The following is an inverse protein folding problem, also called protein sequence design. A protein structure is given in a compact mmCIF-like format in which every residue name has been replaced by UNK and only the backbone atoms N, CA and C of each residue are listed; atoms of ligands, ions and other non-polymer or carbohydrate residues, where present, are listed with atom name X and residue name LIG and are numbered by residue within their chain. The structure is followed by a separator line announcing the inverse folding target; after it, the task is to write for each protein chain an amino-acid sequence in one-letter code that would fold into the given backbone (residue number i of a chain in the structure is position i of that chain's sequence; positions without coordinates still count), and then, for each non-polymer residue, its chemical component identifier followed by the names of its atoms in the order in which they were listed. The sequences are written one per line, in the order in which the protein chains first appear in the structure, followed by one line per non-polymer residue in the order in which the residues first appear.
data_IF_716419488609
#
_entry.id   IF_716419488609
#
_cell.length_a   1.000
_cell.length_b   1.000
_cell.length_c   1.000
_cell.angle_alpha   90.00
_cell.angle_beta   90.00
_cell.angle_gamma   90.00
#
_symmetry.space_group_name_H-M   'P 1'
#
loop_
_entity.id
_entity.type
_entity.pdbx_description
1 polymer ?
#
# COMPACT_ATOMS: atom_id res chain seq x y z
N UNK A 1 -20.48 -0.31 -14.38
CA UNK A 1 -20.09 0.36 -13.56
C UNK A 1 -19.29 -0.50 -12.45
N UNK A 2 -17.95 -0.96 -12.36
CA UNK A 2 -17.06 -1.83 -11.38
C UNK A 2 -18.26 -1.08 -10.04
N UNK A 3 -18.21 -2.41 -9.49
CA UNK A 3 -19.44 -2.28 -8.21
C UNK A 3 -18.08 -2.54 -7.21
N UNK A 4 -18.03 -1.43 -5.83
CA UNK A 4 -17.22 -1.13 -5.36
C UNK A 4 -16.93 -2.59 -4.03
N UNK A 5 -15.70 -2.97 -4.71
CA UNK A 5 -15.37 -3.63 -3.90
C UNK A 5 -14.21 -3.82 -2.98
N UNK A 6 -14.42 -4.53 -1.86
CA UNK A 6 -13.68 -4.24 -0.69
C UNK A 6 -12.78 -5.73 -0.01
N UNK A 7 -11.62 -5.69 0.41
CA UNK A 7 -11.15 -6.55 0.85
C UNK A 7 -11.48 -6.31 2.85
N UNK A 8 -12.21 -7.56 2.93
CA UNK A 8 -12.81 -8.08 4.27
C UNK A 8 -11.86 -9.20 5.00
N UNK A 9 -11.24 -9.84 4.84
CA UNK A 9 -10.34 -11.04 5.27
C UNK A 9 -8.86 -11.53 4.39
N UNK A 10 -7.77 -11.16 5.26
CA UNK A 10 -6.66 -11.62 4.14
C UNK A 10 -6.10 -12.61 5.56
N UNK A 11 -5.19 -13.89 4.45
CA UNK A 11 -4.71 -14.98 5.47
C UNK A 11 -4.00 -15.11 4.75
N UNK A 12 -2.57 -15.18 4.96
CA UNK A 12 -1.07 -15.76 4.15
C UNK A 12 -0.76 -17.10 4.68
N UNK A 13 0.01 -17.48 4.45
CA UNK A 13 0.84 -19.10 4.97
C UNK A 13 2.27 -18.60 3.90
N UNK A 14 3.29 -18.62 4.82
CA UNK A 14 4.82 -18.33 4.78
C UNK A 14 4.82 -17.49 3.78
N UNK A 15 4.61 -16.41 3.96
CA UNK A 15 4.90 -14.97 2.89
C UNK A 15 5.69 -14.11 4.30
N UNK A 16 7.09 -14.45 3.33
CA UNK A 16 7.81 -13.10 3.87
C UNK A 16 8.48 -13.46 5.53
N UNK A 17 8.07 -12.30 5.89
CA UNK A 17 8.32 -12.55 7.73
C UNK A 17 6.99 -13.45 8.19
N UNK A 18 5.81 -13.65 7.86
CA UNK A 18 5.04 -13.88 8.45
C UNK A 18 5.00 -15.47 8.15
N UNK A 19 4.80 -16.37 9.34
CA UNK A 19 4.56 -18.28 9.06
C UNK A 19 2.69 -18.33 8.42
N UNK A 20 2.02 -17.33 9.25
CA UNK A 20 0.67 -17.31 9.47
C UNK A 20 0.02 -16.11 9.71
N UNK A 21 -1.23 -15.04 8.63
CA UNK A 21 -1.80 -14.90 9.39
C UNK A 21 -3.22 -14.98 8.72
N UNK A 22 -4.10 -14.32 9.61
CA UNK A 22 -5.53 -14.32 9.08
C UNK A 22 -6.41 -13.33 9.90
N UNK A 23 -6.58 -12.37 9.39
CA UNK A 23 -7.51 -11.17 9.73
C UNK A 23 -8.13 -10.69 9.36
N UNK A 24 -9.46 -10.13 9.46
CA UNK A 24 -10.09 -9.10 9.03
C UNK A 24 -9.81 -7.56 8.58
N UNK A 25 -9.94 -7.34 7.92
CA UNK A 25 -9.91 -5.81 7.25
C UNK A 25 -11.28 -5.01 7.16
N UNK A 26 -10.59 -3.87 7.64
CA UNK A 26 -11.78 -2.61 7.40
C UNK A 26 -11.29 -1.73 6.68
N UNK A 27 -12.16 -1.07 6.12
CA UNK A 27 -12.16 0.37 5.18
C UNK A 27 -11.05 1.23 5.57
N UNK A 28 -10.60 1.33 6.41
CA UNK A 28 -8.85 1.84 6.67
C UNK A 28 -8.46 1.17 8.07
N UNK A 29 -7.26 0.67 7.60
CA UNK A 29 -6.07 0.14 8.56
C UNK A 29 -4.99 0.77 8.36
N UNK A 30 -4.32 0.76 10.10
CA UNK A 30 -3.59 1.55 10.50
C UNK A 30 -2.62 -0.04 11.18
N UNK A 31 -1.43 -0.40 10.18
CA UNK A 31 -0.10 -1.41 10.37
C UNK A 31 0.62 -0.86 11.60
N UNK A 32 0.71 -1.13 12.35
CA UNK A 32 1.51 -0.69 13.85
C UNK A 32 2.91 -1.61 14.32
N UNK A 33 4.00 -0.93 13.74
CA UNK A 33 5.08 -1.94 14.45
C UNK A 33 6.34 -1.14 14.51
N UNK A 34 7.23 -1.65 14.73
CA UNK A 34 8.93 -1.39 14.67
C UNK A 34 9.29 -1.43 13.51
N UNK A 35 10.35 -0.76 12.86
CA UNK A 35 11.51 -0.86 12.17
C UNK A 35 11.46 -2.69 11.41
N UNK A 36 11.47 -3.03 10.32
CA UNK A 36 11.58 -4.61 9.99
C UNK A 36 10.58 -5.27 10.62
N UNK A 37 9.36 -5.12 11.21
CA UNK A 37 8.34 -5.64 11.63
C UNK A 37 7.69 -6.45 10.78
N UNK A 38 7.86 -6.06 9.17
CA UNK A 38 6.65 -6.72 8.20
C UNK A 38 6.02 -5.68 7.74
N UNK A 39 5.86 -4.91 7.79
CA UNK A 39 4.88 -3.68 7.77
C UNK A 39 4.71 -3.74 5.90
N UNK A 40 5.78 -3.29 5.72
CA UNK A 40 5.64 -3.66 4.05
C UNK A 40 5.42 -4.57 3.54
N UNK A 41 6.15 -6.08 4.01
CA UNK A 41 5.62 -7.13 3.51
C UNK A 41 4.38 -7.47 3.51
N UNK A 42 3.69 -6.90 4.92
CA UNK A 42 2.11 -7.33 4.67
C UNK A 42 1.49 -6.41 3.46
N UNK A 43 1.73 -5.37 3.28
CA UNK A 43 1.22 -4.41 1.88
C UNK A 43 1.44 -4.61 0.97
N UNK A 44 3.07 -5.97 0.26
CA UNK A 44 3.49 -6.29 -0.37
C UNK A 44 2.02 -7.62 -1.00
N UNK A 45 1.52 -8.22 -0.14
CA UNK A 45 0.67 -9.10 -0.44
C UNK A 45 -0.39 -8.42 -1.29
N UNK A 46 -0.93 -7.43 -0.92
CA UNK A 46 -1.47 -6.61 -1.58
C UNK A 46 -1.25 -6.31 -3.23
N UNK A 47 0.08 -5.68 -3.04
CA UNK A 47 0.66 -5.62 -4.25
C UNK A 47 1.10 -6.73 -5.14
N UNK A 48 1.73 -7.84 -4.51
CA UNK A 48 1.56 -9.24 -5.55
C UNK A 48 0.28 -9.43 -5.96
N UNK A 49 -0.92 -9.25 -5.65
CA UNK A 49 -2.42 -9.54 -6.47
C UNK A 49 -2.43 -8.24 -7.29
N UNK A 50 -2.07 -7.30 -7.25
CA UNK A 50 -2.08 -6.51 -8.61
C UNK A 50 -1.05 -6.72 -9.48
N UNK A 51 0.08 -7.33 -9.12
CA UNK A 51 1.22 -7.52 -10.33
C UNK A 51 0.68 -8.69 -10.82
N UNK A 52 0.31 -9.77 -10.32
CA UNK A 52 -0.16 -10.85 -10.84
C UNK A 52 -1.63 -10.32 -11.63
N UNK A 53 -2.28 -9.22 -11.60
CA UNK A 53 -3.60 -9.34 -12.59
C UNK A 53 -3.55 -8.20 -14.20
N UNK A 54 -1.97 -7.59 -13.59
CA UNK A 54 -1.95 -6.26 -14.49
C UNK A 54 -1.31 -6.93 -15.91
N UNK A 55 -2.21 -6.42 -16.78
CA UNK A 55 -1.29 -6.78 -18.34
C UNK A 55 0.07 -6.48 -18.53
N UNK A 56 0.99 -7.37 -19.07
CA UNK A 56 2.36 -7.39 -19.27
C UNK A 56 3.42 -7.66 -18.13
N UNK A 57 2.56 -7.72 -16.82
CA UNK A 57 3.19 -8.57 -15.94
C UNK A 57 3.00 -10.01 -16.00
N UNK A 58 2.25 -10.46 -14.78
CA UNK A 58 1.63 -11.61 -14.48
C UNK A 58 2.23 -12.63 -13.59
N UNK A 59 2.02 -13.79 -13.39
CA UNK A 59 2.69 -14.43 -11.95
C UNK A 59 4.06 -14.71 -11.28
N UNK A 60 4.63 -14.99 -12.57
CA UNK A 60 5.75 -15.49 -12.92
C UNK A 60 7.16 -13.77 -13.01
N UNK A 61 6.60 -12.65 -13.61
CA UNK A 61 7.06 -11.56 -13.12
C UNK A 61 7.00 -10.60 -11.74
N UNK A 62 5.98 -11.00 -11.58
CA UNK A 62 5.23 -10.87 -10.00
C UNK A 62 6.01 -11.68 -8.71
N UNK A 63 6.46 -12.58 -9.39
CA UNK A 63 7.44 -13.38 -8.22
C UNK A 63 9.11 -13.49 -8.33
N UNK A 64 9.46 -12.90 -9.26
CA UNK A 64 10.79 -13.09 -9.62
C UNK A 64 11.54 -11.36 -9.81
N UNK A 65 10.40 -10.76 -9.30
CA UNK A 65 10.41 -9.29 -9.02
C UNK A 65 11.73 -9.07 -8.03
N UNK A 66 12.75 -8.09 -8.90
CA UNK A 66 13.96 -7.91 -7.91
C UNK A 66 13.44 -7.66 -6.38
N UNK A 67 12.54 -7.41 -5.50
CA UNK A 67 12.17 -7.13 -4.58
C UNK A 67 12.00 -8.40 -3.78
N UNK A 68 11.53 -8.96 -4.62
CA UNK A 68 11.05 -10.49 -4.01
C UNK A 68 11.87 -11.59 -4.12
N UNK A 69 12.78 -11.76 -4.83
CA UNK A 69 13.84 -12.46 -5.16
C UNK A 69 13.25 -13.89 -5.34
N UNK A 70 12.31 -14.04 -5.97
CA UNK A 70 11.73 -15.53 -6.51
C UNK A 70 10.91 -16.40 -4.98
N UNK A 71 10.42 -17.34 -5.59
CA UNK A 71 9.88 -17.94 -4.25
C UNK A 71 10.58 -18.30 -3.18
N UNK A 72 11.94 -18.11 -3.27
CA UNK A 72 12.68 -18.43 -1.64
C UNK A 72 12.87 -17.37 -1.02
N UNK A 73 13.08 -16.04 -1.76
CA UNK A 73 12.77 -14.97 -1.26
C UNK A 73 11.77 -14.02 -0.59
N UNK A 74 10.48 -14.70 -1.07
CA UNK A 74 9.22 -15.05 -0.97
C UNK A 74 8.77 -16.07 0.65
N UNK A 75 9.47 -16.66 0.57
CA UNK A 75 8.68 -18.32 1.27
C UNK A 75 9.55 -17.43 3.17
N UNK A 76 8.57 -17.70 3.96
CA UNK A 76 9.29 -17.39 5.07
C UNK A 76 10.32 -18.27 5.76
N UNK A 77 10.95 -17.99 6.35
CA UNK A 77 12.34 -18.54 6.79
C UNK A 77 11.68 -19.41 8.11
N UNK A 78 11.13 -19.54 8.41
CA UNK A 78 10.51 -20.44 10.08
C UNK A 78 9.17 -21.69 9.22
N UNK A 79 9.21 -21.54 7.84
CA UNK A 79 8.47 -22.49 7.28
C UNK A 79 9.72 -23.14 7.28
N UNK A 80 9.08 -24.60 8.25
CA UNK A 80 10.11 -26.05 8.01
C UNK A 80 9.12 -27.18 7.43
N UNK A 81 7.88 -27.56 7.37
CA UNK A 81 7.34 -28.49 6.62
C UNK A 81 6.64 -27.97 5.55
N UNK A 82 6.21 -26.89 5.18
CA UNK A 82 5.39 -26.77 3.92
C UNK A 82 6.06 -25.84 3.95
N UNK A 83 6.26 -26.11 2.37
CA UNK A 83 7.21 -25.50 1.08
C UNK A 83 6.15 -24.54 0.25
N UNK A 84 4.44 -24.27 0.25
CA UNK A 84 3.63 -23.48 -0.47
C UNK A 84 4.01 -22.31 0.40
N UNK A 85 3.74 -21.32 -0.55
CA UNK A 85 3.76 -19.47 -0.23
C UNK A 85 2.08 -19.51 -0.59
N UNK A 86 1.11 -19.56 0.48
CA UNK A 86 0.14 -19.10 0.22
C UNK A 86 -1.01 -17.54 0.51
N UNK A 87 -1.73 -17.04 -0.69
CA UNK A 87 -2.56 -16.12 -0.45
C UNK A 87 -4.11 -16.09 -0.56
N UNK A 88 -4.98 -15.68 0.41
CA UNK A 88 -5.81 -16.04 0.19
C UNK A 88 -6.43 -14.57 0.65
N UNK A 89 -7.29 -13.68 -0.06
CA UNK A 89 -7.86 -12.87 0.43
C UNK A 89 -9.95 -12.95 -0.27
N UNK A 90 -10.71 -12.60 1.44
CA UNK A 90 -12.14 -12.56 0.86
C UNK A 90 -12.31 -10.83 0.49
N UNK A 91 -13.53 -11.00 -0.52
CA UNK A 91 -13.99 -9.36 -0.47
C UNK A 91 -15.43 -9.01 -0.82
N UNK A 92 -15.99 -8.18 -0.47
CA UNK A 92 -17.66 -8.19 -0.95
C UNK A 92 -17.75 -6.69 -1.47
N UNK A 93 -19.09 -6.87 -1.97
CA UNK A 93 -19.34 -5.42 -2.29
C UNK A 93 -19.55 -4.39 -1.00
N UNK A 94 -19.84 -3.04 -0.98
CA UNK A 94 -20.36 -2.32 -0.46
C UNK A 94 -21.75 -2.76 -0.02
N UNK A 95 -22.19 -2.76 0.92
CA UNK A 95 -23.83 -3.02 1.58
C UNK A 95 -23.88 -4.43 1.49
N UNK A 96 -22.98 -5.39 1.19
CA UNK A 96 -23.29 -6.82 0.98
C UNK A 96 -24.10 -7.39 0.12
N UNK A 97 -23.23 -6.94 -0.84
CA UNK A 97 -23.75 -7.56 -2.04
C UNK A 97 -23.42 -8.89 -2.45
N UNK A 98 -22.21 -8.74 -3.82
CA UNK A 98 -21.47 -10.23 -4.19
C UNK A 98 -19.89 -10.39 -3.33
N UNK A 99 -20.07 -11.70 -3.05
CA UNK A 99 -18.79 -12.00 -1.98
C UNK A 99 -17.74 -13.04 -3.11
N UNK A 100 -16.44 -12.28 -2.90
CA UNK A 100 -15.73 -13.01 -3.51
C UNK A 100 -14.49 -14.14 -2.72
N UNK A 101 -13.88 -14.74 -3.46
CA UNK A 101 -12.89 -15.58 -2.81
C UNK A 101 -11.53 -15.61 -3.47
N UNK A 102 -10.56 -14.95 -3.41
CA UNK A 102 -9.13 -15.80 -4.13
C UNK A 102 -8.36 -15.87 -3.41
N UNK A 103 -7.87 -17.22 -4.01
CA UNK A 103 -6.96 -18.49 -2.94
C UNK A 103 -5.77 -18.44 -4.24
N UNK A 104 -4.34 -18.29 -3.97
CA UNK A 104 -3.50 -18.90 -4.65
C UNK A 104 -2.75 -19.48 -3.89
N UNK A 105 -1.56 -20.73 -4.00
CA UNK A 105 -0.61 -21.18 -3.79
C UNK A 105 0.26 -21.06 -4.44
N UNK A 106 1.17 -21.68 -4.19
CA UNK A 106 2.69 -21.58 -5.51
C UNK A 106 3.79 -21.90 -4.51
N UNK A 107 4.91 -22.60 -5.10
CA UNK A 107 6.12 -23.14 -4.76
C UNK A 107 7.40 -22.98 -5.82
N UNK A 108 8.88 -23.27 -5.82
CA UNK A 108 9.05 -23.43 -6.37
C UNK A 108 9.24 -24.82 -6.88
N UNK A 109 9.86 -25.32 -8.92
CA UNK A 109 10.07 -26.39 -8.49
C UNK A 109 11.84 -26.85 -8.99
N UNK A 110 12.23 -27.92 -8.88
CA UNK A 110 13.61 -28.32 -8.98
C UNK A 110 14.30 -27.19 -9.78
N UNK A 111 14.32 -26.87 -10.79
CA UNK A 111 14.67 -25.74 -11.68
C UNK A 111 14.41 -24.35 -10.66
N UNK A 112 13.90 -23.87 -9.89
CA UNK A 112 13.71 -22.71 -8.97
C UNK A 112 12.59 -22.28 -10.13
N UNK A 113 11.38 -22.43 -10.90
CA UNK A 113 11.23 -21.53 -11.19
C UNK A 113 9.49 -21.97 -10.73
N UNK A 114 8.75 -20.32 -10.16
CA UNK A 114 7.95 -20.13 -9.65
C UNK A 114 6.66 -21.73 -10.59
N UNK A 115 6.01 -21.79 -9.69
CA UNK A 115 5.05 -23.19 -9.83
C UNK A 115 3.67 -23.07 -9.33
N UNK A 116 1.96 -22.76 -10.10
CA UNK A 116 1.10 -22.54 -8.89
C UNK A 116 0.94 -24.05 -8.88
N UNK A 117 0.39 -24.18 -7.24
CA UNK A 117 0.34 -25.19 -6.26
C UNK A 117 -1.42 -25.76 -6.42
N UNK A 118 -1.98 -24.22 -6.08
CA UNK A 118 -3.79 -24.53 -6.47
C UNK A 118 -4.12 -22.56 -6.97
N UNK A 119 -4.49 -22.74 -7.11
CA UNK A 119 -5.84 -21.38 -8.11
C UNK A 119 -7.47 -21.93 -8.09
N UNK A 120 -7.73 -20.55 -6.81
CA UNK A 120 -9.36 -20.54 -6.42
C UNK A 120 -10.00 -19.57 -6.63
N UNK A 121 -10.90 -19.42 -7.47
CA UNK A 121 -11.79 -18.39 -7.35
C UNK A 121 -13.19 -18.82 -7.47
N UNK A 122 -13.46 -17.74 -6.18
CA UNK A 122 -15.36 -18.47 -5.72
C UNK A 122 -16.17 -16.88 -6.02
N UNK A 123 -17.52 -17.04 -5.99
CA UNK A 123 -17.89 -15.75 -6.19
C UNK A 123 -19.29 -16.70 -5.88
N UNK A 124 -19.81 -15.92 -4.56
CA UNK A 124 -20.93 -16.20 -3.72
C UNK A 124 -21.14 -17.81 -3.38
N UNK A 125 -19.85 -18.06 -2.61
CA UNK A 125 -19.60 -19.85 -2.50
C UNK A 125 -19.62 -20.46 -3.91
N UNK A 126 -19.66 -20.13 -5.04
CA UNK A 126 -19.99 -20.98 -6.30
C UNK A 126 -17.99 -20.71 -7.03
N UNK A 127 -17.67 -22.00 -7.35
CA UNK A 127 -16.48 -22.11 -7.94
C UNK A 127 -16.23 -21.37 -9.08
N UNK A 128 -15.80 -20.81 -9.25
CA UNK A 128 -15.51 -20.53 -11.29
C UNK A 128 -14.25 -21.06 -11.79
N UNK A 129 -13.19 -21.23 -10.72
CA UNK A 129 -12.28 -21.61 -10.97
C UNK A 129 -11.46 -22.93 -9.76
N UNK A 130 -11.23 -23.87 -10.43
CA UNK A 130 -10.42 -24.44 -9.14
C UNK A 130 -9.29 -25.13 -9.92
N UNK A 131 -7.81 -25.01 -9.91
CA UNK A 131 -6.64 -25.50 -10.42
C UNK A 131 -5.86 -26.01 -9.27
N UNK A 132 -5.23 -27.49 -9.50
CA UNK A 132 -4.93 -27.85 -10.82
C UNK A 132 -6.37 -28.33 -11.34
N UNK A 133 -6.21 -28.46 -12.73
CA UNK A 133 -7.32 -29.02 -13.41
C UNK A 133 -6.78 -30.36 -14.36
N UNK A 134 -8.20 -30.78 -15.07
CA UNK A 134 -7.47 -31.94 -16.09
C UNK A 134 -6.30 -30.98 -17.43
N UNK A 135 -6.58 -30.10 -18.19
CA UNK A 135 -5.54 -29.39 -18.64
C UNK A 135 -4.27 -29.13 -18.02
N UNK A 136 -4.40 -28.72 -17.05
CA UNK A 136 -2.97 -28.39 -16.21
C UNK A 136 -2.23 -29.48 -16.01
N UNK A 137 -3.22 -30.57 -15.87
CA UNK A 137 -2.79 -32.22 -15.54
C UNK A 137 -1.96 -32.66 -17.14
N UNK A 138 -2.37 -32.70 -18.40
CA UNK A 138 -2.01 -33.04 -19.06
C UNK A 138 -0.91 -31.78 -19.81
N UNK A 139 -0.52 -30.55 -19.35
CA UNK A 139 0.02 -29.81 -19.43
C UNK A 139 0.58 -29.11 -18.47
N UNK A 140 1.80 -29.35 -17.89
CA UNK A 140 2.10 -28.67 -16.38
C UNK A 140 2.52 -27.30 -16.44
N UNK A 141 3.01 -27.05 -17.92
CA UNK A 141 3.92 -25.60 -18.18
C UNK A 141 2.38 -24.61 -17.85
N UNK A 142 1.09 -24.69 -17.72
CA UNK A 142 0.13 -24.09 -17.85
C UNK A 142 0.17 -23.56 -16.36
N UNK A 143 0.87 -24.34 -15.30
CA UNK A 143 0.98 -23.59 -14.01
C UNK A 143 2.18 -22.74 -13.88
N UNK A 144 2.61 -22.55 -14.94
CA UNK A 144 3.65 -21.11 -14.71
C UNK A 144 3.14 -19.77 -14.55
N UNK A 145 1.68 -19.73 -14.84
CA UNK A 145 0.86 -18.58 -15.14
C UNK A 145 -0.63 -18.84 -14.70
N UNK A 146 -1.25 -17.69 -13.64
CA UNK A 146 -2.67 -17.40 -13.13
C UNK A 146 -3.38 -16.93 -14.56
N UNK A 147 -4.82 -17.59 -13.83
CA UNK A 147 -5.98 -17.36 -14.56
C UNK A 147 -6.42 -15.86 -14.73
N UNK A 148 -5.98 -15.38 -13.56
CA UNK A 148 -6.20 -13.97 -13.33
C UNK A 148 -5.48 -13.09 -14.99
N UNK A 149 -4.10 -13.50 -14.87
CA UNK A 149 -3.57 -12.82 -16.38
C UNK A 149 -4.29 -13.18 -17.71
N UNK A 150 -4.77 -14.33 -17.68
CA UNK A 150 -5.07 -14.53 -19.21
C UNK A 150 -6.84 -14.27 -19.63
N UNK A 151 -6.57 -13.30 -20.48
CA UNK A 151 -7.86 -12.32 -21.16
C UNK A 151 -8.88 -13.31 -21.40
N UNK A 152 -8.32 -14.61 -22.14
CA UNK A 152 -9.33 -15.64 -22.52
C UNK A 152 -9.93 -16.38 -21.82
N UNK A 153 -9.46 -16.64 -20.64
CA UNK A 153 -10.16 -17.29 -19.32
C UNK A 153 -10.83 -16.34 -18.08
N UNK A 154 -10.63 -15.37 -18.12
CA UNK A 154 -10.84 -14.35 -16.64
C UNK A 154 -11.97 -13.84 -16.78
N UNK A 155 -12.46 -13.81 -18.37
CA UNK A 155 -14.39 -13.21 -18.37
C UNK A 155 -15.09 -13.80 -17.14
N UNK A 156 -15.08 -14.62 -16.70
CA UNK A 156 -16.25 -14.99 -16.06
C UNK A 156 -15.69 -14.16 -14.22
N UNK A 157 -14.93 -13.73 -13.87
CA UNK A 157 -14.32 -12.66 -13.03
C UNK A 157 -13.08 -11.52 -13.25
N UNK A 158 -13.46 -11.07 -14.52
CA UNK A 158 -12.97 -9.60 -14.78
C UNK A 158 -12.69 -8.51 -13.75
N UNK A 159 -14.01 -8.48 -13.02
CA UNK A 159 -14.35 -7.58 -11.92
C UNK A 159 -12.90 -7.93 -11.12
N UNK A 160 -13.27 -9.46 -10.35
CA UNK A 160 -12.08 -9.42 -9.69
C UNK A 160 -10.29 -8.89 -10.14
N UNK A 161 -9.88 -9.45 -11.79
CA UNK A 161 -9.11 -8.73 -11.76
C UNK A 161 -9.20 -7.09 -12.30
N UNK A 162 -10.03 -6.45 -12.64
CA UNK A 162 -10.20 -5.10 -12.44
C UNK A 162 -10.08 -4.25 -11.21
N UNK A 163 -10.72 -5.16 -9.90
CA UNK A 163 -10.20 -4.90 -8.53
C UNK A 163 -8.56 -4.76 -8.46
N UNK A 164 -8.17 -6.12 -8.39
CA UNK A 164 -6.68 -6.15 -8.17
C UNK A 164 -5.95 -5.43 -9.23
N UNK A 165 -5.75 -5.19 -10.37
CA UNK A 165 -5.05 -3.94 -10.92
C UNK A 165 -5.28 -2.75 -10.75
N UNK A 166 -6.77 -2.16 -9.65
CA UNK A 166 -6.94 -0.76 -9.61
C UNK A 166 -5.85 -0.32 -8.28
N UNK A 167 -5.15 -1.58 -7.20
CA UNK A 167 -4.99 -0.90 -5.95
C UNK A 167 -3.40 -0.20 -6.68
N UNK A 168 -3.36 0.38 -5.66
CA UNK A 168 -2.12 1.97 -5.22
C UNK A 168 -1.43 1.76 -4.21
N UNK A 169 -0.32 1.70 -4.77
CA UNK A 169 0.71 1.43 -3.24
C UNK A 169 1.75 2.84 -3.64
N UNK A 170 2.13 3.73 -2.39
CA UNK A 170 2.27 4.80 -2.75
C UNK A 170 3.37 4.44 -1.26
N UNK A 171 4.78 4.80 -1.52
CA UNK A 171 5.99 5.45 -0.70
C UNK A 171 6.51 6.39 -1.15
N UNK A 172 6.33 7.22 -1.51
CA UNK A 172 6.60 8.38 -2.17
C UNK A 172 8.38 9.12 -1.64
N UNK A 173 8.95 8.58 -2.23
CA UNK A 173 10.67 9.27 -2.28
C UNK A 173 10.78 10.33 -3.16
N UNK A 174 11.02 11.72 -2.48
CA UNK A 174 11.04 12.94 -3.16
C UNK A 174 12.33 13.23 -3.83
N UNK A 175 13.12 12.24 -3.94
CA UNK A 175 14.61 12.29 -4.66
C UNK A 175 14.25 11.85 -6.11
N UNK A 176 13.26 10.78 -6.37
CA UNK A 176 12.62 10.38 -7.29
C UNK A 176 12.09 11.37 -7.94
N UNK A 177 10.82 12.40 -7.40
CA UNK A 177 9.89 13.30 -8.15
C UNK A 177 10.97 14.43 -8.37
N UNK A 178 12.36 14.41 -8.19
CA UNK A 178 13.18 16.01 -8.61
C UNK A 178 13.83 15.48 -9.50
N UNK A 179 13.88 14.04 -10.15
CA UNK A 179 14.48 13.54 -11.15
C UNK A 179 13.47 12.98 -11.99
N UNK A 180 12.61 14.19 -12.63
CA UNK A 180 11.50 13.25 -13.83
C UNK A 180 11.86 12.66 -14.75
N UNK A 181 13.27 13.16 -15.44
CA UNK A 181 13.83 12.58 -16.65
C UNK A 181 14.27 10.86 -16.32
N UNK A 182 14.18 10.32 -15.02
CA UNK A 182 14.51 8.95 -14.84
C UNK A 182 12.91 8.25 -14.76
N UNK A 183 11.82 8.59 -14.63
CA UNK A 183 10.64 8.33 -14.50
C UNK A 183 9.56 8.37 -16.23
N UNK A 184 10.38 8.61 -16.90
CA UNK A 184 10.11 8.70 -18.46
C UNK A 184 9.56 6.96 -18.92
N UNK A 185 8.48 7.20 -19.16
CA UNK A 185 7.71 5.45 -19.70
C UNK A 185 7.32 4.48 -18.67
N UNK A 186 7.91 5.20 -17.62
CA UNK A 186 7.14 4.65 -16.03
C UNK A 186 5.72 4.41 -15.96
N UNK A 187 5.13 3.86 -15.44
CA UNK A 187 3.67 3.99 -14.66
C UNK A 187 3.32 3.01 -13.56
N UNK A 188 2.55 4.09 -12.63
CA UNK A 188 2.67 3.46 -11.14
C UNK A 188 3.36 3.07 -10.36
N UNK A 189 4.71 4.17 -10.54
CA UNK A 189 5.74 4.21 -9.68
C UNK A 189 5.86 4.20 -8.42
N UNK A 190 5.62 2.75 -7.10
CA UNK A 190 5.61 2.97 -6.18
C UNK A 190 6.62 3.84 -5.41
N UNK A 191 7.26 4.55 -5.34
CA UNK A 191 7.97 5.36 -5.21
C UNK A 191 7.77 6.77 -5.41
N UNK A 192 6.53 7.26 -6.40
CA UNK A 192 6.45 8.25 -6.99
C UNK A 192 7.09 8.63 -8.10
N UNK A 193 8.29 8.03 -8.84
CA UNK A 193 9.00 8.54 -9.61
C UNK A 193 8.11 9.12 -11.03
N UNK A 194 7.04 8.31 -11.20
CA UNK A 194 6.34 8.97 -12.01
C UNK A 194 4.96 10.18 -11.57
N UNK A 195 5.00 11.10 -10.40
CA UNK A 195 4.32 11.64 -10.03
C UNK A 195 3.84 12.81 -10.92
N UNK A 196 4.78 13.36 -11.33
CA UNK A 196 4.78 14.06 -12.41
C UNK A 196 4.18 14.48 -13.84
N UNK A 197 4.53 12.81 -14.32
CA UNK A 197 3.90 12.60 -15.34
C UNK A 197 2.33 11.89 -15.27
N UNK A 198 1.86 11.63 -14.03
CA UNK A 198 0.89 11.35 -13.67
C UNK A 198 0.23 13.07 -13.63
N UNK A 199 0.40 13.91 -13.52
CA UNK A 199 0.02 14.98 -12.78
C UNK A 199 -0.36 15.48 -14.63
N UNK A 200 0.71 15.34 -15.22
CA UNK A 200 0.73 16.28 -16.64
C UNK A 200 -0.56 15.53 -17.75
N UNK A 201 -0.16 14.10 -17.74
CA UNK A 201 -1.39 13.20 -18.04
C UNK A 201 -2.79 13.59 -17.83
N UNK A 202 -3.14 14.04 -16.48
CA UNK A 202 -4.63 14.19 -16.07
C UNK A 202 -5.33 15.60 -17.00
N UNK A 203 -6.14 15.28 -17.47
CA UNK A 203 -7.44 15.61 -17.72
C UNK A 203 -7.09 17.17 -17.49
N UNK A 204 -6.64 18.86 -18.06
CA UNK A 204 -6.71 20.10 -17.73
C UNK A 204 -7.30 20.47 -16.59
N UNK A 205 -8.67 20.65 -16.78
CA UNK A 205 -9.64 20.98 -15.98
C UNK A 205 -9.66 20.09 -14.53
N UNK A 206 -9.68 19.29 -14.28
CA UNK A 206 -9.17 17.90 -13.25
C UNK A 206 -7.84 18.28 -12.91
N UNK A 207 -7.09 18.29 -13.87
CA UNK A 207 -5.69 18.80 -13.02
C UNK A 207 -5.62 20.29 -11.84
N UNK A 208 -6.04 21.21 -13.29
CA UNK A 208 -6.28 22.42 -12.70
C UNK A 208 -6.97 22.46 -10.99
N UNK A 209 -7.83 21.76 -11.11
CA UNK A 209 -9.16 21.57 -10.12
C UNK A 209 -8.61 21.19 -8.75
N UNK A 210 -7.58 19.85 -8.78
CA UNK A 210 -6.50 19.09 -8.04
C UNK A 210 -5.59 19.55 -7.37
N UNK A 211 -4.69 20.42 -8.43
CA UNK A 211 -3.30 21.29 -7.98
C UNK A 211 -4.31 22.57 -6.93
N UNK A 212 -5.20 23.45 -7.46
CA UNK A 212 -5.84 23.98 -6.46
C UNK A 212 -6.82 23.62 -5.04
N UNK A 213 -6.78 22.15 -5.20
CA UNK A 213 -7.42 21.57 -3.57
C UNK A 213 -6.00 21.22 -2.69
N UNK A 214 -5.26 21.08 -3.72
CA UNK A 214 -3.79 20.80 -2.91
C UNK A 214 -3.41 21.74 -2.05
N UNK A 215 -2.98 22.83 -3.27
CA UNK A 215 -2.61 24.56 -2.77
C UNK A 215 -3.33 24.87 -1.21
N UNK A 216 -4.61 24.89 -1.57
CA UNK A 216 -5.18 24.62 -0.19
C UNK A 216 -4.96 24.60 0.75
N UNK A 217 -4.63 23.13 0.61
CA UNK A 217 -4.43 22.40 1.99
C UNK A 217 -3.01 22.10 2.03
N UNK A 218 -1.94 22.81 1.10
CA UNK A 218 -0.71 23.21 1.71
C UNK A 218 -0.22 24.14 2.40
N UNK A 219 -1.26 25.52 2.00
CA UNK A 219 -1.17 26.44 2.97
C UNK A 219 -0.97 26.10 4.44
N UNK A 220 -2.10 25.43 4.96
CA UNK A 220 -1.75 24.94 6.29
C UNK A 220 0.07 24.61 6.17
N UNK A 221 0.28 23.80 5.66
CA UNK A 221 1.89 23.36 5.69
C UNK A 221 2.90 24.74 5.93
N UNK A 222 2.52 25.17 4.40
CA UNK A 222 3.46 26.01 3.82
C UNK A 222 2.99 27.26 3.59
N UNK A 223 2.59 28.16 4.58
CA UNK A 223 1.65 29.49 4.71
C UNK A 223 2.20 30.63 3.81
N UNK A 224 3.19 30.58 3.09
CA UNK A 224 3.78 30.94 2.29
C UNK A 224 3.33 30.75 0.61
N UNK A 225 3.14 29.86 0.06
CA UNK A 225 2.75 29.15 -0.73
C UNK A 225 1.71 29.72 -1.37
N UNK A 226 1.83 30.67 -2.53
CA UNK A 226 0.51 31.66 -3.13
C UNK A 226 -0.39 30.61 -4.02
N UNK A 227 0.45 29.37 -4.93
CA UNK A 227 0.20 29.33 -6.66
C UNK A 227 1.39 27.90 -6.38
N UNK A 228 0.37 26.62 -7.43
CA UNK A 228 0.91 25.88 -7.31
C UNK A 228 0.52 25.52 -9.17
N UNK A 229 1.35 25.32 -10.00
CA UNK A 229 1.15 25.59 -11.06
C UNK A 229 2.26 24.26 -12.05
N UNK A 230 1.31 23.49 -13.07
CA UNK A 230 2.31 22.45 -14.10
C UNK A 230 2.94 23.55 -15.51
N UNK A 231 4.37 23.32 -15.42
CA UNK A 231 5.06 23.81 -16.59
C UNK A 231 5.88 22.14 -17.48
N UNK A 232 6.18 22.53 -18.60
CA UNK A 232 7.02 21.77 -19.48
C UNK A 232 8.34 22.63 -19.68
N UNK A 233 9.25 21.73 -19.80
CA UNK A 233 10.59 22.70 -20.17
C UNK A 233 11.12 22.51 -21.74
N UNK A 234 11.87 22.82 -21.97
CA UNK A 234 12.43 22.64 -23.58
C UNK A 234 12.19 21.26 -24.29
N UNK A 235 12.05 20.45 -23.65
CA UNK A 235 12.28 18.72 -23.52
C UNK A 235 11.07 18.74 -23.69
N UNK A 236 9.87 19.17 -23.29
CA UNK A 236 8.99 18.67 -22.92
C UNK A 236 8.46 18.16 -21.74
N UNK A 237 9.42 17.70 -20.55
CA UNK A 237 9.71 17.11 -19.09
C UNK A 237 8.72 17.73 -18.49
N UNK A 238 7.66 17.36 -17.96
CA UNK A 238 7.02 18.11 -16.77
C UNK A 238 7.34 18.27 -15.75
N UNK A 239 7.34 19.74 -15.00
CA UNK A 239 7.56 20.03 -13.93
C UNK A 239 6.40 20.57 -12.71
N UNK A 240 6.71 20.43 -11.62
CA UNK A 240 5.96 21.91 -10.52
C UNK A 240 6.47 22.68 -10.34
N UNK A 241 5.62 23.92 -10.34
CA UNK A 241 6.47 24.98 -9.76
C UNK A 241 5.68 25.86 -8.86
N UNK A 242 6.17 26.06 -7.79
CA UNK A 242 5.10 26.86 -6.70
C UNK A 242 5.54 28.38 -6.37
N UNK A 243 4.47 29.16 -6.62
CA UNK A 243 4.96 30.90 -6.32
C UNK A 243 4.69 30.90 -4.58
N UNK A 244 5.40 31.75 -4.28
CA UNK A 244 5.71 31.86 -2.98
C UNK A 244 5.66 33.34 -2.81
N UNK A 245 4.92 33.47 -1.66
CA UNK A 245 4.92 35.12 -1.41
C UNK A 245 6.18 35.71 -1.10
N UNK A 246 6.50 36.95 -1.70
CA UNK A 246 8.16 37.51 -1.45
C UNK A 246 7.85 39.15 -1.41
N UNK A 247 8.81 39.68 -1.53
CA UNK A 247 8.47 41.11 -0.94
C UNK A 247 8.46 42.08 -2.37
N UNK A 248 9.02 41.03 -3.19
CA UNK A 248 9.20 41.55 -4.85
C UNK A 248 8.18 41.09 -5.30
N UNK A 249 7.43 42.81 -6.45
CA UNK A 249 5.70 42.20 -6.83
C UNK A 249 5.69 41.01 -7.76
N UNK A 250 7.13 40.29 -8.14
CA UNK A 250 6.86 39.63 -9.05
C UNK A 250 6.80 37.85 -8.29
N UNK A 251 6.88 37.94 -6.90
CA UNK A 251 6.90 36.83 -6.28
C UNK A 251 8.30 36.12 -6.16
N UNK A 252 8.45 35.03 -5.51
CA UNK A 252 9.53 33.62 -5.56
C UNK A 252 8.83 32.56 -6.54
N UNK A 253 9.49 32.12 -7.45
CA UNK A 253 8.86 30.65 -8.17
C UNK A 253 10.28 29.77 -8.09
N UNK A 254 9.26 28.76 -7.88
CA UNK A 254 10.49 27.44 -7.46
C UNK A 254 9.86 25.92 -7.92
N UNK A 255 10.42 25.41 -8.58
CA UNK A 255 10.26 24.29 -8.73
C UNK A 255 10.45 23.26 -8.19
N UNK A 256 9.92 22.18 -8.41
CA UNK A 256 9.97 20.75 -7.39
C UNK A 256 11.43 20.43 -6.68
N UNK A 257 12.51 20.62 -7.44
CA UNK A 257 14.01 20.35 -6.96
C UNK A 257 14.20 21.43 -5.78
N UNK A 258 13.62 22.45 -5.75
CA UNK A 258 13.67 23.61 -4.32
C UNK A 258 12.46 23.02 -2.93
N UNK A 259 11.63 21.94 -3.40
CA UNK A 259 10.38 22.16 -2.51
C UNK A 259 11.20 21.05 -1.67
N UNK A 260 10.85 21.20 0.03
CA UNK A 260 11.50 20.43 0.76
C UNK A 260 10.66 19.03 0.72
N UNK A 261 11.20 18.07 1.27
CA UNK A 261 10.37 16.84 0.84
C UNK A 261 9.42 16.68 1.72
N UNK A 262 8.94 17.20 2.37
CA UNK A 262 7.51 17.36 3.46
C UNK A 262 6.84 17.91 2.41
N UNK A 263 7.34 18.80 1.68
CA UNK A 263 6.00 19.37 0.92
C UNK A 263 5.51 18.65 -0.18
N UNK A 264 6.68 17.94 -0.77
CA UNK A 264 6.56 16.92 -1.83
C UNK A 264 5.64 15.49 -1.28
N UNK A 265 6.10 14.87 -0.74
CA UNK A 265 5.61 13.55 0.11
C UNK A 265 3.82 14.49 0.32
N UNK A 266 3.22 15.00 1.17
CA UNK A 266 2.38 16.03 1.36
C UNK A 266 1.51 15.97 -0.24
N UNK A 267 2.23 16.74 -0.95
CA UNK A 267 1.44 16.92 -2.62
C UNK A 267 1.65 15.76 -3.32
N UNK A 268 1.66 14.98 -2.96
CA UNK A 268 1.83 13.39 -3.45
C UNK A 268 0.73 12.39 -2.96
N UNK A 269 0.97 12.74 -1.61
CA UNK A 269 -0.14 11.88 -0.82
C UNK A 269 -1.72 12.62 -0.88
N UNK A 270 -1.56 13.46 -1.36
CA UNK A 270 -2.71 14.55 -1.41
C UNK A 270 -3.58 14.18 -2.79
N UNK A 271 -2.34 14.29 -3.79
CA UNK A 271 -2.72 14.15 -5.35
C UNK A 271 -3.44 12.13 -5.51
N UNK A 272 -2.48 11.22 -4.72
CA UNK A 272 -3.55 10.15 -4.57
C UNK A 272 -4.17 9.57 -3.76
N UNK A 273 -4.80 10.23 -2.96
CA UNK A 273 -5.73 10.28 -2.00
C UNK A 273 -6.88 10.95 -2.77
N UNK A 274 -7.15 11.77 -4.01
CA UNK A 274 -8.01 12.35 -4.46
C UNK A 274 -8.15 11.39 -6.06
N UNK A 275 -7.27 10.58 -6.02
CA UNK A 275 -7.65 9.54 -7.22
C UNK A 275 -8.92 8.71 -7.31
N UNK A 276 -9.17 7.86 -7.91
CA UNK A 276 -10.38 7.30 -8.04
C UNK A 276 -9.51 6.33 -8.55
N UNK A 277 -10.05 5.17 -7.88
CA UNK A 277 -9.71 3.09 -7.55
C UNK A 277 -9.88 2.56 -6.58
N UNK A 278 -9.12 1.42 -6.64
CA UNK A 278 -9.05 0.24 -5.67
C UNK A 278 -8.40 0.90 -4.60
N UNK A 279 -8.63 -0.02 -3.80
CA UNK A 279 -7.63 0.15 -2.21
C UNK A 279 -6.21 1.31 -2.45
N UNK A 280 -6.19 2.04 -1.56
CA UNK A 280 -4.82 2.70 -1.12
C UNK A 280 -3.97 2.29 -0.53
N UNK A 281 -3.17 1.95 -0.69
CA UNK A 281 -1.78 1.32 0.31
C UNK A 281 -0.81 2.35 0.68
N UNK A 282 -0.50 2.94 1.74
CA UNK A 282 0.20 4.26 2.13
C UNK A 282 1.49 3.40 2.62
N UNK A 283 2.50 3.64 2.52
CA UNK A 283 3.91 2.95 3.29
C UNK A 283 4.46 4.61 4.32
N UNK A 284 4.52 4.55 5.73
CA UNK A 284 5.11 5.39 6.38
C UNK A 284 4.93 6.76 5.58
N UNK A 285 3.30 7.41 5.50
CA UNK A 285 2.81 8.79 5.03
C UNK A 285 3.10 10.04 5.44
N UNK A 286 3.71 9.92 7.04
CA UNK A 286 4.33 10.58 8.13
C UNK A 286 5.68 11.32 8.03
N UNK A 287 6.54 10.61 6.72
CA UNK A 287 8.01 10.59 7.02
C UNK A 287 8.07 12.59 6.46
N UNK A 288 9.12 13.03 7.36
CA UNK A 288 9.44 14.18 6.58
C UNK A 288 8.35 15.24 6.73
N UNK A 289 7.09 14.87 7.56
CA UNK A 289 5.81 15.82 7.86
C UNK A 289 6.26 16.54 9.54
N UNK A 290 5.68 17.63 9.15
CA UNK A 290 5.85 18.17 10.50
C UNK A 290 5.01 17.42 11.99
N UNK A 291 4.71 17.12 12.93
CA UNK A 291 4.41 16.20 13.92
C UNK A 291 2.82 16.85 13.69
N UNK A 292 2.52 18.38 13.77
CA UNK A 292 1.03 18.65 13.88
C UNK A 292 0.41 18.60 12.50
N UNK A 293 0.71 17.77 11.37
CA UNK A 293 0.46 17.78 10.23
C UNK A 293 0.29 16.21 10.58
N UNK A 294 1.03 15.31 10.98
CA UNK A 294 1.08 14.24 10.95
C UNK A 294 -0.15 13.75 12.04
N UNK A 295 -0.60 14.39 12.96
CA UNK A 295 -1.42 14.38 14.01
C UNK A 295 -3.03 14.30 13.12
N UNK A 296 -3.02 14.87 12.11
CA UNK A 296 -4.49 15.47 11.52
C UNK A 296 -4.41 14.64 9.93
N UNK A 297 -3.72 13.94 9.85
CA UNK A 297 -3.51 12.61 8.52
C UNK A 297 -4.64 11.90 8.68
N UNK A 298 -4.88 10.67 9.99
CA UNK A 298 -5.80 9.91 10.28
C UNK A 298 -6.86 10.87 10.08
N UNK A 299 -7.65 11.51 10.22
CA UNK A 299 -9.10 12.65 10.17
C UNK A 299 -9.01 12.71 8.48
N UNK A 300 -7.71 13.11 7.60
CA UNK A 300 -7.72 13.75 6.29
C UNK A 300 -8.51 12.52 5.77
N UNK A 301 -7.67 11.50 6.04
CA UNK A 301 -7.80 10.20 5.19
C UNK A 301 -9.32 9.32 5.59
N UNK A 302 -9.85 9.64 6.82
CA UNK A 302 -10.97 9.57 6.73
C UNK A 302 -12.19 9.81 5.80
N UNK A 303 -11.84 11.25 5.78
CA UNK A 303 -12.94 12.51 5.11
C UNK A 303 -12.10 11.34 3.78
N UNK A 304 -11.38 11.74 3.21
CA UNK A 304 -10.98 10.87 1.55
C UNK A 304 -12.04 9.48 1.53
N UNK A 305 -11.79 8.73 2.24
CA UNK A 305 -12.55 7.54 2.25
C UNK A 305 -14.06 7.74 2.46
N UNK A 306 -14.50 8.66 3.63
CA UNK A 306 -15.72 8.29 3.27
C UNK A 306 -16.46 9.31 1.98
N UNK A 307 -15.51 10.36 1.33
CA UNK A 307 -15.72 10.89 -0.35
C UNK A 307 -16.00 9.43 -1.27
N UNK A 308 -15.12 8.62 -1.49
CA UNK A 308 -14.65 8.27 -2.59
C UNK A 308 -14.86 7.14 -2.42
N UNK A 309 -15.47 6.54 -1.08
CA UNK A 309 -15.90 4.72 -1.01
C UNK A 309 -14.21 3.61 -1.05
N UNK A 310 -13.18 4.64 -1.03
CA UNK A 310 -11.38 3.80 -1.10
C UNK A 310 -11.62 3.55 0.15
N UNK A 311 -10.91 1.74 0.41
CA UNK A 311 -10.12 1.51 1.09
C UNK A 311 -8.53 2.28 1.51
N UNK A 312 -8.23 2.33 2.62
CA UNK A 312 -7.15 3.39 2.70
C UNK A 312 -6.44 2.25 3.73
N UNK A 313 -5.30 1.73 3.65
CA UNK A 313 -4.19 0.71 4.41
C UNK A 313 -2.83 1.83 4.45
N UNK A 314 -2.42 1.94 5.77
CA UNK A 314 -1.47 2.68 6.22
C UNK A 314 -0.85 1.57 7.22
N UNK A 315 0.73 1.83 6.80
CA UNK A 315 2.26 1.61 7.73
C UNK A 315 2.85 2.49 8.37
N UNK A 316 2.57 2.49 9.55
CA UNK A 316 3.00 3.56 10.55
C UNK A 316 4.03 2.73 11.75
N UNK A 317 4.93 4.17 12.23
CA UNK A 317 5.39 3.58 13.42
C UNK A 317 5.62 5.20 14.14
N UNK A 318 4.60 5.90 13.49
CA UNK A 318 4.55 7.49 14.23
C UNK A 318 3.42 7.44 15.53
N UNK A 319 4.01 7.76 16.70
CA UNK A 319 2.96 8.05 17.83
C UNK A 319 2.46 9.50 17.80
N UNK A 320 2.57 10.32 16.32
CA UNK A 320 1.69 11.30 16.89
C UNK A 320 0.32 10.55 15.81
N UNK A 321 0.98 10.12 14.52
CA UNK A 321 -0.38 9.65 14.13
C UNK A 321 -1.48 8.64 14.81
N UNK A 322 -1.45 7.56 15.54
CA UNK A 322 -2.01 7.15 16.39
C UNK A 322 -2.24 7.64 17.80
N UNK A 323 -2.31 8.80 17.86
CA UNK A 323 -2.79 9.66 19.07
C UNK A 323 -4.25 10.11 18.36
N UNK A 324 -4.55 10.34 17.40
CA UNK A 324 -5.97 10.29 16.87
C UNK A 324 -7.21 9.44 17.28
N UNK A 325 -8.08 9.83 18.30
CA UNK A 325 -8.72 9.09 18.66
C UNK A 325 -9.78 9.01 18.35
N UNK A 326 -9.70 8.98 16.54
CA UNK A 326 -10.62 8.46 15.54
C UNK A 326 -9.94 7.38 15.21
N UNK A 327 -9.59 6.75 15.20
CA UNK A 327 -8.86 5.57 14.96
C UNK A 327 -9.37 4.25 15.88
N UNK A 328 -10.11 3.30 15.15
CA UNK A 328 -10.64 2.63 15.89
C UNK A 328 -9.84 1.32 16.44
N UNK A 329 -10.17 0.79 17.28
CA UNK A 329 -9.62 -0.53 17.66
C UNK A 329 -9.40 -1.59 16.70
N UNK A 330 -10.53 -1.63 16.04
CA UNK A 330 -10.72 -2.54 14.67
C UNK A 330 -9.45 -2.24 13.50
N UNK A 331 -9.53 -1.01 13.24
CA UNK A 331 -8.85 -0.73 12.37
C UNK A 331 -7.48 -0.82 12.48
N UNK A 332 -6.74 -0.57 13.77
CA UNK A 332 -5.15 -0.71 14.09
C UNK A 332 -4.67 -2.52 14.29
N UNK A 333 -3.93 -2.67 13.44
CA UNK A 333 -3.36 -3.96 13.80
C UNK A 333 -1.46 -3.97 13.95
N UNK A 334 -1.63 -4.71 15.13
CA UNK A 334 -0.21 -4.12 16.00
C UNK A 334 1.16 -5.60 15.19
N UNK A 335 2.37 -5.64 14.35
CA UNK A 335 3.08 -6.03 14.03
C UNK A 335 3.75 -6.54 15.19
N UNK A 336 4.15 -7.22 16.05
CA UNK A 336 4.80 -8.34 16.89
C UNK A 336 6.09 -9.31 16.47
N UNK A 337 7.31 -9.22 16.53
CA UNK A 337 8.20 -9.84 16.29
C UNK A 337 8.48 -10.88 17.17
N UNK A 338 8.87 -12.16 16.62
CA UNK A 338 9.15 -13.36 17.74
C UNK A 338 10.45 -13.79 16.81
N UNK A 339 10.74 -15.09 17.39
CA UNK A 339 11.85 -16.01 16.72
C UNK A 339 11.37 -16.63 15.95
N UNK A 340 10.16 -16.92 15.19
CA UNK A 340 9.61 -17.64 14.36
C UNK A 340 8.99 -16.82 13.03
N UNK A 341 9.42 -15.22 13.21
CA UNK A 341 8.54 -14.56 12.43
C UNK A 341 8.17 -13.02 12.79
N UNK A 342 6.61 -12.91 12.11
CA UNK A 342 5.53 -11.72 12.69
C UNK A 342 4.54 -12.17 13.35
N UNK A 343 3.61 -11.83 14.17
CA UNK A 343 2.36 -12.12 14.33
C UNK A 343 1.97 -10.82 14.21
N UNK A 344 0.78 -10.99 13.47
CA UNK A 344 -0.54 -9.91 13.55
C UNK A 344 -1.13 -9.65 14.52
N UNK A 345 -1.75 -8.46 15.38
CA UNK A 345 -2.88 -8.60 16.16
C UNK A 345 -3.28 -7.60 16.38
N UNK A 346 -4.50 -7.91 15.72
CA UNK A 346 -6.07 -7.04 15.83
C UNK A 346 -5.35 -6.49 17.44
N UNK A 347 -5.60 -5.01 17.73
CA UNK A 347 -5.80 -3.92 18.96
C UNK A 347 -6.86 -4.36 19.33
N UNK A 348 -7.93 -4.98 18.97
CA UNK A 348 -9.19 -4.54 19.48
C UNK A 348 -9.65 -6.31 20.11
N UNK A 349 -8.52 -7.47 19.47
CA UNK A 349 -8.38 -8.73 19.87
C UNK A 349 -7.90 -8.68 21.21
N UNK A 350 -6.98 -8.11 21.38
CA UNK A 350 -6.35 -7.96 22.88
C UNK A 350 -7.24 -7.19 24.45
N UNK A 351 -7.66 -7.88 25.02
CA UNK A 351 -8.55 -7.28 26.18
C UNK A 351 -7.35 -6.31 27.18
N UNK A 352 -6.39 -6.49 27.05
CA UNK A 352 -5.35 -5.60 27.93
C UNK A 352 -5.20 -4.43 27.39
N UNK A 353 -5.44 -4.06 26.03
CA UNK A 353 -5.15 -3.21 25.31
C UNK A 353 -7.06 -2.64 25.40
N UNK A 354 -7.74 -2.90 25.11
CA UNK A 354 -8.93 -2.35 25.48
C UNK A 354 -9.06 -1.94 26.74
N UNK A 355 -8.73 -2.80 28.23
CA UNK A 355 -8.92 -1.77 29.13
C UNK A 355 -7.68 -0.72 29.43
N UNK A 356 -6.53 -0.75 28.74
CA UNK A 356 -5.38 0.51 28.83
C UNK A 356 -6.51 1.76 28.33
N UNK A 357 -7.30 1.31 26.88
CA UNK A 357 -7.84 2.68 25.91
C UNK A 357 -9.14 2.87 26.66
N UNK A 358 -9.87 2.48 27.43
CA UNK A 358 -10.83 2.01 28.41
C UNK A 358 -10.58 2.72 29.81
N UNK A 359 -9.35 2.97 30.05
CA UNK A 359 -8.72 3.77 31.18
C UNK A 359 -8.23 5.34 30.97
N UNK A 360 -8.25 5.50 29.47
CA UNK A 360 -8.25 6.90 28.68
C UNK A 360 -6.71 7.20 28.25
N UNK A 361 -5.82 5.81 27.74
CA UNK A 361 -4.62 5.69 27.29
C UNK A 361 -5.04 5.86 25.53
N UNK A 362 -3.94 6.59 24.68
CA UNK A 362 -3.78 6.48 23.40
C UNK A 362 -3.91 5.34 22.99
N UNK A 363 -4.17 5.27 21.68
CA UNK A 363 -3.93 3.96 20.78
C UNK A 363 -1.86 3.90 20.99
N UNK A 364 -1.56 5.10 20.43
CA UNK A 364 0.17 5.20 20.85
C UNK A 364 0.71 5.05 21.90
N UNK A 365 0.53 5.41 23.50
CA UNK A 365 0.68 4.98 24.29
C UNK A 365 0.58 3.16 24.35
N UNK A 366 -0.14 2.56 23.89
CA UNK A 366 -0.32 1.42 24.15
C UNK A 366 0.36 0.35 23.01
N UNK A 367 0.45 0.81 21.61
CA UNK A 367 0.82 -0.03 20.60
C UNK A 367 2.12 0.11 20.50
N UNK A 368 2.83 1.16 20.91
CA UNK A 368 4.25 2.03 20.62
C UNK A 368 5.27 1.36 21.46
N UNK A 369 4.64 0.66 23.00
CA UNK A 369 6.08 -0.17 23.59
C UNK A 369 5.80 -1.28 23.40
N UNK A 370 4.85 -1.39 22.87
CA UNK A 370 4.54 -3.43 22.57
C UNK A 370 5.13 -3.94 21.43
N UNK A 371 5.35 -2.74 20.60
CA UNK A 371 5.97 -2.71 19.38
C UNK A 371 7.23 -2.55 18.93
N UNK A 372 8.22 -1.84 20.04
CA UNK A 372 9.73 -1.34 20.08
C UNK A 372 10.22 -2.23 20.10
N UNK A 373 11.92 -1.74 19.43
CA UNK A 373 12.80 -2.68 19.50
C UNK A 373 13.13 -3.11 21.23
N UNK A 374 13.40 -3.99 21.60
CA UNK A 374 13.53 -4.78 22.85
C UNK A 374 14.67 -4.03 23.05
N UNK A 375 15.62 -3.54 22.69
CA UNK A 375 17.38 -3.08 22.96
C UNK A 375 17.62 -1.60 22.59
N UNK A 376 16.39 -1.16 22.34
CA UNK A 376 16.62 0.19 21.58
C UNK A 376 17.56 1.10 22.54
N UNK A 377 17.64 1.04 23.82
CA UNK A 377 18.51 1.82 24.35
C UNK A 377 20.02 1.84 24.43
N UNK A 378 20.81 0.30 24.08
CA UNK A 378 21.75 0.16 23.28
C UNK A 378 22.83 0.80 22.61
N UNK A 379 21.78 1.46 21.81
CA UNK A 379 22.14 2.23 20.24
C UNK A 379 22.65 3.46 21.12
N UNK A 380 22.14 3.95 22.56
CA UNK A 380 22.94 5.00 23.01
C UNK A 380 24.63 4.74 23.49
N UNK A 381 25.23 3.51 23.43
CA UNK A 381 26.79 2.66 23.53
C UNK A 381 27.00 2.54 22.42
N UNK A 382 26.90 3.50 21.12
CA UNK A 382 27.35 3.21 20.13
C UNK A 382 28.49 4.59 20.21
N UNK A 383 29.83 3.87 20.43
CA UNK A 383 30.94 4.65 20.24
C UNK A 383 32.02 4.56 21.68
N UNK A 384 31.36 3.82 22.18
CA UNK A 384 31.85 3.53 23.77
C UNK A 384 32.56 1.93 23.79
N UNK A 385 32.41 1.35 22.39
CA UNK A 385 33.26 0.10 22.38
C UNK A 385 34.34 0.06 21.89
#
# INVERSE_FOLDING_TARGET
MSRDLRFRRLRLRNWKNFLRVDVALQDRLFLVGANASGKSNFLDAFRFLRDIALSGSGFREAVLHPRRGGVSGIRCLAARQYPDVEITVHLEEEGGGVAWEYEIAFHQDKQRRPRIRTERVNRDGKALVKRPNKQDSADPERLTQTYLEQVNVNQPFRELVAFFSSIRYLHLVPQLVREPDRSVGRSNDPFGGDFLEQVAKTQERTRTARLGRIQRALRVAVPQLEQIDLWRDARGTPHLRGKYQHWRARGAWQSEEQFSDGTLRLMGLLWAAMDKGGPLLLEEPELSLHPEIVRVLPQMLARVQRRSGRQVFVSTHSPDLLRDEGIGLDEAMMLVTSAEGTEVVPAGANQEVRKLLEGGLSLAEIAIPKTRPKNAAQLALFGDA
#
